data_IF_116231202498
#
_entry.id   IF_116231202498
#
_cell.length_a   1.000
_cell.length_b   1.000
_cell.length_c   1.000
_cell.angle_alpha   90.00
_cell.angle_beta   90.00
_cell.angle_gamma   90.00
#
_symmetry.space_group_name_H-M   'P 1'
#
loop_
_entity.id
_entity.type
_entity.pdbx_description
1 polymer ?
#
# COMPACT_ATOMS: atom_id res chain seq x y z
N UNK A 1 15.35 -52.13 6.57
CA UNK A 1 14.40 -50.77 7.28
C UNK A 1 14.74 -49.79 7.15
N UNK A 2 14.56 -49.09 5.79
CA UNK A 2 14.97 -47.44 5.73
C UNK A 2 14.11 -46.70 6.20
N UNK A 3 14.14 -46.12 7.70
CA UNK A 3 13.64 -45.21 8.10
C UNK A 3 13.95 -44.25 7.22
N UNK A 4 13.50 -43.59 6.59
CA UNK A 4 13.24 -42.05 5.89
C UNK A 4 12.26 -41.20 5.92
N UNK A 5 13.34 -40.54 7.51
CA UNK A 5 12.24 -39.28 8.25
C UNK A 5 12.66 -38.19 7.13
N UNK A 6 11.41 -38.04 6.43
CA UNK A 6 11.73 -36.51 6.15
C UNK A 6 11.72 -35.41 6.88
N UNK A 7 13.24 -35.02 6.78
CA UNK A 7 13.07 -33.29 7.28
C UNK A 7 12.31 -32.85 7.06
N UNK A 8 10.93 -32.40 7.41
CA UNK A 8 10.44 -30.81 6.61
C UNK A 8 11.13 -30.00 6.79
N UNK A 9 11.91 -29.26 6.15
CA UNK A 9 12.40 -27.85 6.35
C UNK A 9 11.59 -26.98 7.00
N UNK A 10 11.92 -26.01 8.10
CA UNK A 10 10.96 -24.97 8.43
C UNK A 10 10.18 -24.77 7.22
N UNK A 11 9.16 -23.84 6.94
CA UNK A 11 9.20 -23.40 5.88
C UNK A 11 9.08 -22.05 6.80
N UNK A 12 9.64 -20.78 6.11
CA UNK A 12 10.05 -19.40 6.58
C UNK A 12 8.32 -19.38 6.98
N UNK A 13 8.18 -18.27 8.13
CA UNK A 13 7.14 -18.21 9.00
C UNK A 13 6.32 -17.29 7.61
N UNK A 14 5.61 -17.24 7.21
CA UNK A 14 4.90 -16.32 6.25
C UNK A 14 4.42 -15.15 6.95
N UNK A 15 4.64 -13.87 6.39
CA UNK A 15 4.56 -12.33 6.97
C UNK A 15 2.49 -12.97 6.59
N UNK A 16 1.90 -12.35 7.87
CA UNK A 16 0.05 -12.32 7.71
C UNK A 16 0.05 -11.24 7.79
N UNK A 17 -1.55 -10.80 6.85
CA UNK A 17 -1.78 -9.51 7.07
C UNK A 17 -1.82 -9.13 8.56
N UNK A 18 -2.55 -10.10 9.35
CA UNK A 18 -2.42 -9.19 11.07
C UNK A 18 -1.48 -9.44 11.71
N UNK A 19 0.11 -9.87 11.29
CA UNK A 19 1.14 -9.37 12.20
C UNK A 19 1.29 -7.92 11.84
N UNK A 20 0.97 -7.07 10.23
CA UNK A 20 1.01 -5.74 9.69
C UNK A 20 -0.28 -4.94 10.53
N UNK A 21 -1.17 -5.54 10.83
CA UNK A 21 -1.84 -4.73 11.98
C UNK A 21 -1.42 -4.65 13.53
N UNK A 22 -0.31 -5.54 14.04
CA UNK A 22 0.34 -5.70 15.31
C UNK A 22 1.68 -4.95 15.16
N UNK A 23 2.26 -6.00 15.75
CA UNK A 23 3.93 -6.23 15.85
C UNK A 23 4.71 -5.50 14.94
N UNK A 24 4.50 -5.83 13.54
CA UNK A 24 5.39 -5.52 12.29
C UNK A 24 4.58 -3.95 12.06
N UNK A 25 4.14 -3.76 12.13
CA UNK A 25 3.45 -2.06 11.99
C UNK A 25 3.64 -1.45 13.28
N UNK A 26 4.11 -1.69 14.32
CA UNK A 26 4.40 -1.34 15.46
C UNK A 26 6.21 -0.43 15.28
N UNK A 27 6.92 -1.64 14.31
CA UNK A 27 7.95 -1.63 14.50
C UNK A 27 8.74 -0.85 13.39
N UNK A 28 7.74 -0.74 12.23
CA UNK A 28 7.90 -0.48 11.26
C UNK A 28 7.49 1.38 11.54
N UNK A 29 6.30 1.54 12.10
CA UNK A 29 6.23 3.19 12.68
C UNK A 29 7.49 3.53 13.40
N UNK A 30 7.95 2.59 14.27
CA UNK A 30 9.35 2.95 15.13
C UNK A 30 10.77 3.17 14.72
N UNK A 31 10.42 2.94 13.46
CA UNK A 31 11.72 3.26 12.41
C UNK A 31 11.31 3.72 11.12
N UNK A 32 10.40 4.74 10.86
CA UNK A 32 9.63 4.96 9.90
C UNK A 32 10.63 5.64 8.95
N UNK A 33 11.36 6.60 9.57
CA UNK A 33 11.83 7.37 8.49
C UNK A 33 13.11 6.63 7.88
N UNK A 34 13.78 5.97 8.91
CA UNK A 34 15.09 5.32 8.27
C UNK A 34 14.31 4.20 7.14
N UNK A 35 12.81 3.20 6.94
CA UNK A 35 12.50 2.43 6.26
C UNK A 35 12.28 2.85 5.33
N UNK A 36 11.30 4.20 5.22
CA UNK A 36 11.05 5.27 4.13
C UNK A 36 12.19 5.51 3.42
N UNK A 37 13.56 6.18 3.94
CA UNK A 37 14.62 6.12 3.09
C UNK A 37 14.97 5.02 2.68
N UNK A 38 15.20 4.10 3.59
CA UNK A 38 15.96 2.79 2.79
C UNK A 38 15.15 2.59 1.25
N UNK A 39 14.22 2.23 1.51
CA UNK A 39 13.25 2.15 0.05
C UNK A 39 12.36 3.46 -0.91
N UNK A 40 12.85 4.04 -0.66
CA UNK A 40 12.87 6.19 -1.42
C UNK A 40 13.58 5.46 -2.89
N UNK A 41 14.43 5.06 -2.92
CA UNK A 41 14.83 5.19 -4.34
C UNK A 41 13.89 4.02 -5.11
N UNK A 42 13.65 2.94 -4.68
CA UNK A 42 12.40 2.08 -5.39
C UNK A 42 11.42 3.05 -5.72
N UNK A 43 10.58 3.52 -4.68
CA UNK A 43 9.26 4.37 -4.50
C UNK A 43 9.36 5.48 -5.92
N UNK A 44 10.69 6.04 -5.56
CA UNK A 44 11.01 7.61 -6.56
C UNK A 44 10.64 6.41 -8.04
N UNK A 45 11.37 5.74 -8.31
CA UNK A 45 11.85 5.63 -9.65
C UNK A 45 10.36 4.56 -10.20
N UNK A 46 9.23 3.66 -9.57
CA UNK A 46 8.18 3.11 -9.54
C UNK A 46 6.73 5.09 -9.34
N UNK A 47 7.26 5.84 -9.23
CA UNK A 47 6.43 7.73 -9.13
C UNK A 47 6.67 7.84 -10.35
N UNK A 48 7.87 8.04 -10.77
CA UNK A 48 9.04 8.70 -11.76
C UNK A 48 8.01 7.91 -13.40
N UNK A 49 7.61 6.71 -13.35
CA UNK A 49 7.36 5.21 -14.00
C UNK A 49 6.04 5.19 -14.30
N UNK A 50 5.11 5.71 -13.49
CA UNK A 50 3.59 5.78 -13.11
C UNK A 50 2.87 6.67 -13.98
N UNK A 51 3.80 7.89 -14.24
CA UNK A 51 3.61 9.12 -15.30
C UNK A 51 2.21 9.49 -14.50
N UNK A 52 1.89 9.98 -13.31
CA UNK A 52 0.78 10.37 -12.92
C UNK A 52 0.21 11.58 -13.38
N UNK A 53 -1.07 11.48 -13.51
CA UNK A 53 -1.74 13.15 -14.75
C UNK A 53 -2.57 13.72 -13.18
N UNK A 54 -2.46 15.00 -13.57
CA UNK A 54 -3.50 15.87 -12.84
C UNK A 54 -5.06 15.62 -12.90
N UNK A 55 -5.84 15.65 -12.01
CA UNK A 55 -7.34 14.82 -11.67
C UNK A 55 -7.47 13.21 -11.22
N UNK A 56 -6.29 12.50 -11.63
CA UNK A 56 -6.49 11.32 -11.19
C UNK A 56 -7.03 11.05 -10.20
N UNK A 57 -7.95 9.81 -10.17
CA UNK A 57 -8.01 9.49 -8.63
C UNK A 57 -7.13 7.77 -8.23
N UNK A 58 -6.68 7.78 -7.10
CA UNK A 58 -5.44 6.93 -6.71
C UNK A 58 -5.76 5.97 -5.71
N UNK A 59 -5.91 4.80 -5.59
CA UNK A 59 -5.33 3.42 -4.76
C UNK A 59 -3.87 4.20 -4.85
N UNK A 60 -3.21 4.43 -3.43
CA UNK A 60 -2.00 3.69 -2.52
C UNK A 60 -2.52 2.82 -1.61
N UNK A 61 -2.03 1.54 -2.30
CA UNK A 61 -2.53 0.10 -1.87
C UNK A 61 -1.04 0.12 -0.34
N UNK A 62 -1.25 -0.38 0.59
CA UNK A 62 0.12 -0.58 1.58
C UNK A 62 0.77 0.77 1.72
N UNK A 63 -0.16 2.35 2.15
CA UNK A 63 0.39 3.53 2.08
C UNK A 63 1.63 4.00 3.31
N UNK A 64 1.36 2.59 4.46
CA UNK A 64 2.83 2.58 5.47
C UNK A 64 2.22 4.14 6.00
N UNK A 65 3.49 5.05 6.57
CA UNK A 65 3.14 6.41 7.20
C UNK A 65 3.00 7.39 6.15
N UNK A 66 2.16 7.15 4.32
CA UNK A 66 1.52 7.93 3.65
C UNK A 66 2.58 9.33 3.19
N UNK A 67 4.12 8.59 2.73
CA UNK A 67 5.18 9.10 1.95
C UNK A 67 4.79 9.48 0.47
N UNK A 68 4.42 7.94 0.08
CA UNK A 68 4.11 7.67 -1.61
C UNK A 68 2.86 8.38 -1.77
N UNK A 69 1.89 8.24 -0.93
CA UNK A 69 0.24 8.99 -0.67
C UNK A 69 0.49 10.51 -0.98
N UNK A 70 1.50 11.12 -0.14
CA UNK A 70 1.81 12.48 0.10
C UNK A 70 2.62 12.88 -1.47
N UNK A 71 3.46 12.37 -2.14
CA UNK A 71 4.07 12.26 -3.27
C UNK A 71 3.21 11.99 -4.68
N UNK A 72 2.15 11.04 -4.76
CA UNK A 72 0.93 11.12 -5.83
C UNK A 72 0.46 12.27 -5.69
N UNK A 73 -0.28 12.35 -4.31
CA UNK A 73 -0.99 13.92 -3.97
C UNK A 73 -0.44 14.98 -4.66
N UNK A 74 0.42 15.57 -4.68
CA UNK A 74 1.61 16.16 -5.56
C UNK A 74 1.48 16.44 -6.70
N UNK A 75 0.99 15.23 -7.02
CA UNK A 75 1.37 15.02 -9.10
C UNK A 75 0.10 15.39 -9.81
N UNK A 76 -0.77 15.03 -8.67
CA UNK A 76 -2.45 15.07 -8.99
C UNK A 76 -3.17 15.86 -9.52
N UNK A 77 -2.70 17.03 -8.52
CA UNK A 77 -2.92 18.02 -8.08
C UNK A 77 -3.45 19.00 -9.03
N UNK A 78 -4.07 20.11 -9.60
CA UNK A 78 -4.96 20.27 -7.90
C UNK A 78 -6.35 19.83 -8.08
N UNK A 79 -6.85 18.94 -9.07
CA UNK A 79 -8.29 17.97 -8.67
C UNK A 79 -8.18 16.76 -8.39
N UNK A 80 -7.33 16.01 -8.73
CA UNK A 80 -6.81 14.81 -8.08
C UNK A 80 -7.02 14.50 -6.51
N UNK A 81 -7.06 12.97 -6.52
CA UNK A 81 -7.12 12.76 -5.06
C UNK A 81 -6.44 11.69 -4.93
N UNK A 82 -5.99 11.31 -4.11
CA UNK A 82 -5.49 9.62 -3.22
C UNK A 82 -5.72 8.95 -2.20
N UNK A 83 -6.66 8.25 -1.87
CA UNK A 83 -6.92 7.03 -0.97
C UNK A 83 -5.63 6.04 -0.27
N UNK A 84 -4.91 6.80 0.56
CA UNK A 84 -3.97 5.02 1.20
C UNK A 84 -4.73 4.59 1.67
N UNK A 85 -4.70 3.03 1.49
CA UNK A 85 -5.43 2.08 2.54
C UNK A 85 -3.97 1.15 2.77
N UNK A 86 -4.29 1.08 4.34
CA UNK A 86 -3.17 0.19 5.24
C UNK A 86 -3.91 -0.86 6.19
N UNK A 87 -3.46 -1.69 6.57
CA UNK A 87 -3.88 -2.38 7.46
C UNK A 87 -3.35 -2.06 8.81
N UNK A 88 -2.65 -1.70 9.09
CA UNK A 88 -1.83 -0.65 10.14
C UNK A 88 -2.76 0.19 10.81
N UNK A 89 -3.47 0.44 12.06
CA UNK A 89 -4.19 1.71 12.55
C UNK A 89 -2.99 3.09 12.88
N UNK A 90 -1.86 2.53 13.04
CA UNK A 90 -0.96 3.25 14.15
C UNK A 90 -0.52 3.79 12.58
N UNK A 91 0.33 3.19 11.19
CA UNK A 91 0.59 3.42 10.36
C UNK A 91 -0.35 4.50 9.93
N UNK A 92 -1.58 4.00 9.29
CA UNK A 92 -2.67 5.03 8.80
C UNK A 92 -2.84 6.25 10.23
N UNK A 93 -2.47 6.63 11.31
CA UNK A 93 -2.31 7.59 12.23
C UNK A 93 -1.63 8.41 12.17
N UNK A 94 -0.07 7.92 11.48
CA UNK A 94 0.87 8.52 11.16
C UNK A 94 0.84 9.25 9.39
N UNK A 95 -0.25 8.41 8.79
CA UNK A 95 0.33 8.80 7.36
C UNK A 95 -1.41 10.13 7.32
N UNK A 96 -2.08 10.37 8.20
CA UNK A 96 -3.09 11.04 8.55
C UNK A 96 -2.49 12.66 8.86
N UNK A 97 -1.26 12.39 10.12
CA UNK A 97 -0.51 13.34 11.08
C UNK A 97 0.32 14.13 9.73
N UNK A 98 0.96 13.03 8.77
CA UNK A 98 1.46 14.13 7.75
C UNK A 98 0.89 14.48 6.77
N UNK A 99 -0.52 14.24 6.29
CA UNK A 99 -1.29 14.94 5.55
C UNK A 99 -1.39 15.92 5.83
N UNK A 100 -1.69 16.09 7.15
CA UNK A 100 -1.99 17.76 7.90
C UNK A 100 -1.18 18.33 8.18
N UNK A 101 0.31 17.62 8.50
CA UNK A 101 1.68 18.39 8.67
C UNK A 101 2.25 19.34 6.96
N UNK A 102 1.53 18.42 6.05
CA UNK A 102 1.99 19.17 4.17
C UNK A 102 0.67 20.39 3.97
N UNK A 103 -0.03 20.17 4.76
CA UNK A 103 -1.62 20.96 4.52
C UNK A 103 -2.18 20.25 3.23
N UNK A 104 -1.91 18.89 2.80
CA UNK A 104 -2.84 18.37 1.80
C UNK A 104 -3.87 18.10 2.00
N UNK A 105 -4.82 18.68 1.38
CA UNK A 105 -6.34 18.46 1.16
C UNK A 105 -6.94 17.43 0.43
N UNK A 106 -6.25 16.82 -0.74
CA UNK A 106 -6.50 15.64 -1.46
C UNK A 106 -6.22 14.54 -0.97
N UNK A 107 -5.77 13.88 -0.09
CA UNK A 107 -5.57 12.99 0.41
C UNK A 107 -6.43 12.46 1.25
N UNK A 108 -6.91 10.91 1.41
CA UNK A 108 -7.62 10.57 2.78
C UNK A 108 -7.10 9.21 2.56
N UNK A 109 -7.39 8.51 4.01
CA UNK A 109 -6.91 7.42 4.27
C UNK A 109 -7.89 6.18 5.28
N UNK A 110 -7.52 5.37 4.60
CA UNK A 110 -8.80 4.23 5.20
C UNK A 110 -7.92 3.24 6.10
N UNK A 111 -8.28 2.76 7.22
CA UNK A 111 -7.43 1.48 7.85
C UNK A 111 -8.69 0.28 7.04
N UNK A 112 -7.98 -0.69 6.90
CA UNK A 112 -8.42 -1.96 5.99
C UNK A 112 -7.74 -2.44 5.56
N UNK A 113 -8.09 -3.81 5.36
CA UNK A 113 -7.63 -4.97 5.21
C UNK A 113 -7.95 -4.67 3.28
N UNK A 114 -7.03 -4.40 2.68
CA UNK A 114 -7.09 -4.09 0.92
C UNK A 114 -7.91 -5.25 0.07
N UNK A 115 -7.74 -6.76 0.40
CA UNK A 115 -8.04 -7.76 -0.30
C UNK A 115 -9.67 -8.16 -0.12
N UNK A 116 -10.20 -7.08 0.99
CA UNK A 116 -11.78 -7.25 1.42
C UNK A 116 -12.61 -5.84 0.98
N UNK A 117 -11.64 -4.54 1.43
CA UNK A 117 -12.15 -3.12 1.70
C UNK A 117 -13.25 -2.97 0.35
N UNK A 118 -13.85 -2.39 0.93
CA UNK A 118 -14.39 -1.68 -0.17
C UNK A 118 -14.74 -0.12 0.06
N UNK A 119 -14.41 0.82 -1.02
CA UNK A 119 -14.07 2.70 -1.25
C UNK A 119 -15.20 2.69 -1.91
N UNK A 120 -15.77 4.05 -0.92
CA UNK A 120 -16.75 4.73 -1.57
C UNK A 120 -16.50 5.25 -2.63
N UNK A 121 -15.66 5.97 -3.05
CA UNK A 121 -14.77 7.14 -4.24
C UNK A 121 -15.05 5.82 -5.81
N UNK A 122 -15.24 4.56 -5.30
CA UNK A 122 -14.84 3.64 -7.01
C UNK A 122 -15.59 4.20 -8.16
N UNK A 123 -15.51 4.26 -9.24
CA UNK A 123 -14.32 3.55 -9.70
C UNK A 123 -13.14 3.84 -9.87
N UNK A 124 -11.54 3.72 -8.92
CA UNK A 124 -10.73 4.69 -9.21
C UNK A 124 -9.39 4.73 -11.09
N UNK A 125 -9.00 5.49 -10.95
CA UNK A 125 -8.31 5.57 -12.33
C UNK A 125 -6.80 4.62 -12.51
N UNK A 126 -6.45 4.55 -11.04
CA UNK A 126 -4.95 3.82 -11.03
C UNK A 126 -5.20 3.05 -9.47
N UNK A 127 -4.28 1.96 -9.23
CA UNK A 127 -3.77 1.49 -8.51
C UNK A 127 -2.50 1.43 -8.12
N UNK A 128 -1.93 2.08 -7.12
CA UNK A 128 -0.19 2.19 -6.94
C UNK A 128 0.04 1.47 -5.85
N UNK A 129 1.41 0.23 -5.54
CA UNK A 129 1.56 -0.23 -4.51
C UNK A 129 3.36 0.04 -4.53
N UNK A 130 3.36 0.25 -3.12
CA UNK A 130 5.23 0.17 -3.25
C UNK A 130 5.49 -0.63 -2.17
N UNK A 131 5.13 -2.33 -2.58
CA UNK A 131 5.44 -3.22 -1.87
C UNK A 131 4.37 -3.92 -0.90
N UNK A 132 3.13 -2.89 -0.61
CA UNK A 132 2.53 -3.50 0.35
C UNK A 132 1.27 -4.52 -0.07
N UNK A 133 1.17 -4.90 -1.20
CA UNK A 133 0.95 -5.86 -2.42
C UNK A 133 1.17 -7.40 -2.25
N UNK A 134 1.91 -7.59 -1.67
CA UNK A 134 3.31 -8.87 -1.27
C UNK A 134 2.49 -10.14 -0.07
N UNK A 135 1.48 -9.33 0.88
CA UNK A 135 1.28 -10.06 1.76
C UNK A 135 0.11 -10.17 2.15
N UNK A 136 -1.10 -10.53 0.94
CA UNK A 136 -2.27 -10.63 0.87
C UNK A 136 -2.15 -12.50 1.15
N UNK A 137 -3.32 -12.79 1.83
CA UNK A 137 -3.45 -14.72 2.39
C UNK A 137 -3.87 -15.23 1.17
N UNK A 138 -5.25 -14.47 0.33
CA UNK A 138 -5.08 -14.78 -0.65
C UNK A 138 -5.25 -14.04 -2.17
N UNK A 139 -3.76 -13.93 -2.73
CA UNK A 139 -3.65 -12.60 -3.81
C UNK A 139 -4.44 -12.38 -4.79
N UNK A 140 -4.82 -14.04 -5.31
CA UNK A 140 -6.34 -14.27 -6.26
C UNK A 140 -7.08 -13.37 -5.58
N UNK A 141 -8.18 -13.50 -4.83
CA UNK A 141 -9.18 -12.78 -4.29
C UNK A 141 -9.06 -11.18 -3.63
N UNK A 142 -7.70 -11.18 -3.67
CA UNK A 142 -7.40 -9.39 -3.09
C UNK A 142 -7.12 -8.75 -4.29
N UNK A 143 -6.15 -9.17 -5.22
CA UNK A 143 -6.69 -8.37 -6.73
C UNK A 143 -7.67 -8.71 -7.47
N UNK A 144 -8.92 -9.58 -6.93
CA UNK A 144 -10.21 -9.28 -8.10
C UNK A 144 -10.59 -8.53 -7.49
N UNK A 145 -10.63 -8.17 -6.53
CA UNK A 145 -11.22 -6.99 -5.31
C UNK A 145 -11.04 -5.88 -5.30
N UNK A 146 -9.55 -5.31 -6.05
CA UNK A 146 -9.24 -4.11 -6.28
C UNK A 146 -9.44 -4.42 -7.32
N UNK A 147 -9.28 -5.04 -8.70
CA UNK A 147 -9.82 -5.28 -10.11
C UNK A 147 -10.93 -4.69 -9.75
N UNK A 148 -12.00 -4.49 -9.18
CA UNK A 148 -13.44 -4.09 -9.10
C UNK A 148 -13.47 -2.78 -8.69
N UNK A 149 -12.43 -2.30 -8.15
CA UNK A 149 -12.14 -0.66 -7.44
C UNK A 149 -11.71 0.34 -8.75
N UNK A 150 -11.25 -0.07 -9.36
CA UNK A 150 -11.02 -0.06 -10.72
C UNK A 150 -11.70 0.40 -11.78
N UNK A 151 -12.03 1.68 -12.90
CA UNK A 151 -12.69 1.81 -14.00
C UNK A 151 -11.68 0.81 -14.90
N UNK A 152 -12.72 0.63 -16.13
CA UNK A 152 -12.28 -0.40 -17.26
C UNK A 152 -11.24 0.83 -17.62
N UNK A 153 -10.04 0.06 -17.97
CA UNK A 153 -9.23 1.02 -18.61
C UNK A 153 -7.84 1.38 -17.40
N UNK A 154 -8.65 1.38 -16.22
CA UNK A 154 -7.55 1.84 -15.11
C UNK A 154 -6.08 1.42 -15.00
N UNK A 155 -5.19 1.50 -14.75
CA UNK A 155 -3.68 1.21 -14.69
C UNK A 155 -3.40 0.78 -13.27
N UNK A 156 -2.34 0.05 -13.25
CA UNK A 156 -1.80 -0.61 -12.41
C UNK A 156 -0.11 -0.82 -11.99
N UNK A 157 0.74 -0.02 -11.23
CA UNK A 157 1.88 0.15 -11.08
C UNK A 157 2.40 -0.32 -9.89
N UNK A 158 2.71 -1.36 -10.06
CA UNK A 158 3.33 -2.00 -8.53
C UNK A 158 4.75 -2.47 -8.16
N UNK A 159 5.65 -2.38 -6.96
CA UNK A 159 7.04 -2.95 -6.86
C UNK A 159 7.26 -3.94 -5.96
N UNK A 160 7.53 -4.90 -6.49
CA UNK A 160 7.20 -5.94 -5.96
C UNK A 160 9.08 -6.42 -5.47
N UNK A 161 9.12 -7.54 -4.56
CA UNK A 161 10.78 -8.07 -4.63
C UNK A 161 10.08 -9.50 -4.54
#
# INVERSE_FOLDING_TARGET
MNDDSSRKDPQPDTVKPEDWAGEMGLKWLANLDAFEEMIAPIGDALLARADFQPGETVIDLGCGGGATTLAIAQKIAPSGRVRGVDISPDLVAAARQRATQAGATNMEFTCADAATVNLPDSPYDRLFSRFGSMFFEDPFAAFQNLHGLLRKGGRVDLAVW
#
